data_IF_137420732610
#
_entry.id   IF_137420732610
#
_cell.length_a   1.000
_cell.length_b   1.000
_cell.length_c   1.000
_cell.angle_alpha   90.00
_cell.angle_beta   90.00
_cell.angle_gamma   90.00
#
_symmetry.space_group_name_H-M   'P 1'
#
loop_
_entity.id
_entity.type
_entity.pdbx_description
1 polymer ?
#
# COMPACT_ATOMS: atom_id res chain seq x y z
N UNK A 1 10.43 -27.21 -7.04
CA UNK A 1 11.39 -26.40 -5.79
C UNK A 1 10.94 -25.29 -5.04
N UNK A 2 11.13 -25.76 -3.71
CA UNK A 2 10.05 -24.96 -2.69
C UNK A 2 11.73 -24.25 -2.74
N UNK A 3 12.08 -22.37 -3.07
CA UNK A 3 12.82 -22.06 -2.86
C UNK A 3 12.91 -21.72 -1.54
N UNK A 4 14.11 -21.96 -0.66
CA UNK A 4 14.17 -21.88 0.68
C UNK A 4 13.83 -20.25 0.90
N UNK A 5 13.13 -19.99 1.83
CA UNK A 5 12.74 -18.75 2.15
C UNK A 5 14.33 -17.98 3.16
N UNK A 6 14.54 -16.93 2.31
CA UNK A 6 15.36 -16.01 2.61
C UNK A 6 15.95 -15.76 4.34
N UNK A 7 14.76 -15.83 4.93
CA UNK A 7 14.47 -15.41 6.78
C UNK A 7 14.10 -16.55 7.35
N UNK A 8 14.10 -18.08 6.88
CA UNK A 8 14.23 -19.12 7.52
C UNK A 8 13.25 -19.73 7.33
N UNK A 9 13.04 -21.00 8.37
CA UNK A 9 11.29 -21.85 8.24
C UNK A 9 10.04 -20.98 8.59
N UNK A 10 10.49 -19.85 9.50
CA UNK A 10 9.56 -19.01 10.02
C UNK A 10 8.98 -17.83 9.41
N UNK A 11 9.82 -17.64 8.31
CA UNK A 11 10.43 -16.09 8.06
C UNK A 11 10.31 -15.20 8.40
N UNK A 12 9.99 -14.19 7.61
CA UNK A 12 10.43 -12.53 8.28
C UNK A 12 9.66 -12.69 9.61
N UNK A 13 9.41 -12.29 10.80
CA UNK A 13 8.90 -11.82 11.95
C UNK A 13 9.20 -10.37 12.57
N UNK A 14 8.51 -9.59 13.23
CA UNK A 14 8.99 -8.14 13.83
C UNK A 14 9.65 -8.50 14.80
N UNK A 15 10.20 -9.65 14.94
CA UNK A 15 11.51 -9.99 16.40
C UNK A 15 12.91 -9.52 15.60
N UNK A 16 13.01 -9.43 14.83
CA UNK A 16 13.89 -8.93 13.86
C UNK A 16 14.57 -8.04 14.22
N UNK A 17 13.32 -6.64 14.20
CA UNK A 17 13.53 -5.58 14.43
C UNK A 17 14.31 -4.78 15.58
N UNK A 18 15.51 -4.49 15.23
CA UNK A 18 16.23 -3.49 16.57
C UNK A 18 15.54 -2.05 16.77
N UNK A 19 16.07 -1.58 17.32
CA UNK A 19 15.07 0.10 17.23
C UNK A 19 15.33 1.19 16.21
N UNK A 20 13.90 1.90 16.32
CA UNK A 20 13.82 2.54 14.81
C UNK A 20 13.91 3.71 15.68
N UNK A 21 14.48 4.37 16.90
CA UNK A 21 14.55 5.58 17.25
C UNK A 21 15.12 6.32 16.12
N UNK A 22 14.33 7.28 15.92
CA UNK A 22 14.62 8.74 15.07
C UNK A 22 14.41 8.28 13.44
N UNK A 23 13.48 6.93 13.18
CA UNK A 23 13.00 6.84 12.00
C UNK A 23 11.78 7.29 11.73
N UNK A 24 11.17 8.16 10.94
CA UNK A 24 9.69 8.46 10.45
C UNK A 24 9.46 7.41 9.74
N UNK A 25 8.19 7.11 9.93
CA UNK A 25 7.07 6.05 9.15
C UNK A 25 5.83 7.04 8.39
N UNK A 26 5.78 7.04 7.15
CA UNK A 26 4.56 7.36 6.69
C UNK A 26 3.58 6.89 6.67
N UNK A 27 1.92 6.45 6.49
CA UNK A 27 1.33 5.51 6.32
C UNK A 27 0.26 5.87 5.87
N UNK A 28 -0.42 5.23 4.66
CA UNK A 28 -2.02 5.89 4.26
C UNK A 28 -3.20 4.85 4.51
N UNK A 29 -3.89 5.45 5.41
CA UNK A 29 -5.00 4.31 5.89
C UNK A 29 -4.72 3.07 6.70
N UNK A 30 -4.07 4.34 7.84
CA UNK A 30 -3.39 3.73 8.98
C UNK A 30 -4.47 3.39 10.17
N UNK A 31 -5.65 3.96 10.09
CA UNK A 31 -6.31 4.08 11.67
C UNK A 31 -7.30 2.74 11.41
N UNK A 32 -6.98 1.61 10.52
CA UNK A 32 -7.31 0.16 10.50
C UNK A 32 -6.38 -0.82 9.98
N UNK A 33 -7.23 -1.80 10.28
CA UNK A 33 -6.34 -3.11 9.56
C UNK A 33 -4.77 -3.01 9.22
N UNK A 34 -4.41 -3.31 8.71
CA UNK A 34 -2.88 -3.75 8.48
C UNK A 34 -2.14 -2.69 8.66
N UNK A 35 -2.40 -1.96 7.97
CA UNK A 35 -1.53 0.22 8.48
C UNK A 35 -1.87 0.66 9.76
N UNK A 36 -2.88 0.06 10.44
CA UNK A 36 -3.00 0.44 11.89
C UNK A 36 -2.08 -0.75 12.57
N UNK A 37 -1.86 -2.38 12.36
CA UNK A 37 -0.95 -2.76 13.14
C UNK A 37 0.44 -2.87 12.64
N UNK A 38 0.39 -2.13 11.25
CA UNK A 38 2.11 -2.02 11.19
C UNK A 38 2.27 -0.54 11.75
N UNK A 39 1.26 0.49 12.10
CA UNK A 39 2.01 1.39 12.97
C UNK A 39 2.24 1.14 14.22
N UNK A 40 1.37 -0.18 14.97
CA UNK A 40 1.27 -0.52 16.36
C UNK A 40 2.89 -0.99 16.51
N UNK A 41 3.59 -2.07 14.98
CA UNK A 41 4.72 -2.85 15.19
C UNK A 41 5.93 -1.51 15.27
N UNK A 42 5.78 -0.79 14.71
CA UNK A 42 6.91 0.53 14.35
C UNK A 42 7.00 1.22 15.37
N UNK A 43 5.78 1.85 16.19
CA UNK A 43 6.22 2.27 17.49
C UNK A 43 6.32 1.63 18.63
N UNK A 44 6.11 0.15 18.70
CA UNK A 44 6.64 -0.86 19.59
C UNK A 44 8.28 -0.57 19.39
N UNK A 45 8.96 -0.14 18.18
CA UNK A 45 10.27 0.04 17.92
C UNK A 45 10.71 1.51 18.40
N UNK A 46 9.97 2.50 19.01
CA UNK A 46 10.36 3.69 18.88
C UNK A 46 10.18 4.98 17.85
N UNK A 47 9.91 4.17 16.85
CA UNK A 47 9.63 4.79 15.71
C UNK A 47 8.72 6.33 15.55
N UNK A 48 8.62 6.89 15.23
CA UNK A 48 7.62 8.17 14.80
C UNK A 48 6.97 7.57 13.15
N UNK A 49 5.44 7.85 13.59
CA UNK A 49 4.21 7.30 12.85
C UNK A 49 3.95 8.09 12.24
N UNK A 50 3.46 8.25 10.68
CA UNK A 50 2.43 9.42 10.58
C UNK A 50 1.45 8.74 9.63
N UNK A 51 -0.01 9.27 10.11
CA UNK A 51 -1.37 8.49 9.63
C UNK A 51 -1.84 9.56 8.25
N UNK A 52 -1.63 8.84 7.12
CA UNK A 52 -2.44 9.68 6.26
C UNK A 52 -3.80 9.07 6.21
N UNK A 53 -5.32 9.87 6.52
CA UNK A 53 -6.13 9.01 6.71
C UNK A 53 -7.40 10.33 6.12
N UNK A 54 -8.61 9.30 5.52
CA UNK A 54 -9.80 10.23 5.53
C UNK A 54 -10.75 10.75 6.73
N UNK A 55 -11.08 9.85 7.79
CA UNK A 55 -11.28 10.39 8.90
C UNK A 55 -10.29 10.69 10.47
N UNK A 56 -10.87 11.70 10.21
CA UNK A 56 -10.14 12.23 11.84
C UNK A 56 -10.70 11.75 12.99
N UNK A 57 -11.97 11.53 13.19
CA UNK A 57 -12.57 10.71 14.22
C UNK A 57 -11.95 9.14 14.61
N UNK A 58 -11.91 8.54 13.38
CA UNK A 58 -11.26 7.41 13.29
C UNK A 58 -9.95 7.27 13.67
N UNK A 59 -8.86 7.85 13.12
CA UNK A 59 -7.94 8.36 13.22
C UNK A 59 -7.32 8.82 15.20
N UNK A 60 -8.06 9.65 15.47
CA UNK A 60 -7.95 10.13 16.90
C UNK A 60 -8.06 9.02 18.12
N UNK A 61 -9.64 8.25 17.58
CA UNK A 61 -9.45 6.65 18.27
C UNK A 61 -8.78 5.65 18.08
N UNK A 62 -7.59 6.01 16.97
CA UNK A 62 -6.96 5.24 16.50
C UNK A 62 -5.37 5.53 17.34
N UNK A 63 -4.83 6.79 17.28
CA UNK A 63 -3.98 7.23 18.45
C UNK A 63 -4.34 7.09 19.98
N UNK A 64 -5.58 7.55 20.02
CA UNK A 64 -5.61 7.18 21.48
C UNK A 64 -5.20 5.54 21.80
N UNK A 65 -5.93 4.98 21.21
CA UNK A 65 -5.71 3.67 21.50
C UNK A 65 -4.01 3.04 21.24
N UNK A 66 -2.96 3.34 20.38
CA UNK A 66 -2.01 3.58 20.36
C UNK A 66 -1.14 4.28 21.42
N UNK A 67 -1.85 5.20 22.21
CA UNK A 67 -1.39 5.67 23.01
C UNK A 67 -1.43 5.63 24.14
N UNK A 68 -2.39 4.53 24.49
CA UNK A 68 -2.45 3.51 25.72
C UNK A 68 -1.91 2.84 25.43
N UNK A 69 -1.55 2.13 24.52
CA UNK A 69 -0.66 0.59 24.76
C UNK A 69 1.19 0.98 24.95
N UNK A 70 1.43 2.15 24.13
CA UNK A 70 2.75 2.60 24.53
C UNK A 70 3.04 3.25 24.97
N UNK A 71 2.09 4.58 25.99
CA UNK A 71 2.33 5.74 26.39
C UNK A 71 1.97 6.57 25.86
N UNK A 72 1.69 8.11 26.34
CA UNK A 72 1.56 9.08 25.75
C UNK A 72 2.81 10.01 25.54
N UNK A 73 3.77 9.76 25.28
CA UNK A 73 5.33 10.06 24.20
C UNK A 73 4.79 9.54 23.50
N UNK A 74 4.41 8.49 22.73
CA UNK A 74 4.33 7.63 21.59
C UNK A 74 4.08 8.54 20.47
N UNK A 75 5.26 8.72 19.52
CA UNK A 75 5.30 9.42 18.42
C UNK A 75 4.40 9.11 17.18
N UNK A 76 2.98 9.67 17.43
CA UNK A 76 2.33 9.41 16.53
C UNK A 76 1.38 10.83 16.35
N UNK A 77 1.10 10.67 15.11
CA UNK A 77 0.29 12.09 14.50
C UNK A 77 -0.49 11.40 12.88
N UNK A 78 -1.36 12.60 13.22
CA UNK A 78 -2.10 12.27 11.75
C UNK A 78 -2.27 13.41 10.92
N UNK A 79 -2.50 13.09 9.75
CA UNK A 79 -2.49 14.20 8.40
C UNK A 79 -4.19 13.62 8.12
N UNK A 80 -4.69 14.51 7.64
CA UNK A 80 -6.26 14.20 7.44
C UNK A 80 -5.90 14.21 5.81
N UNK A 81 -6.10 13.40 4.80
CA UNK A 81 -6.14 12.94 3.74
C UNK A 81 -7.52 11.86 2.61
N UNK A 82 -8.02 12.18 1.77
CA UNK A 82 -8.77 11.68 0.86
C UNK A 82 -8.07 11.53 -0.37
N UNK A 83 -7.75 10.22 -0.83
CA UNK A 83 -7.39 9.48 -2.14
C UNK A 83 -7.95 9.45 -3.32
N UNK A 84 -9.35 9.60 -2.82
CA UNK A 84 -10.46 9.87 -3.89
C UNK A 84 -10.13 10.99 -4.18
N UNK A 85 -9.72 12.21 -3.72
CA UNK A 85 -9.68 13.56 -4.23
C UNK A 85 -8.69 14.56 -4.41
N UNK A 86 -7.79 14.82 -5.48
CA UNK A 86 -6.48 14.76 -5.92
C UNK A 86 -5.97 16.12 -4.69
N UNK A 87 -7.03 16.92 -4.90
CA UNK A 87 -6.55 18.60 -4.36
C UNK A 87 -6.69 17.83 -3.39
N UNK A 88 -7.41 17.03 -2.16
CA UNK A 88 -6.81 16.59 -0.83
C UNK A 88 -5.60 16.12 -0.75
N UNK A 89 -5.01 15.43 -1.71
CA UNK A 89 -3.73 14.91 -1.71
C UNK A 89 -2.71 15.77 -1.40
N UNK A 90 -2.92 17.14 -2.60
CA UNK A 90 -2.00 17.85 -2.37
C UNK A 90 -1.80 18.88 -0.87
N UNK A 91 -2.93 19.21 -0.42
CA UNK A 91 -3.13 19.76 0.78
C UNK A 91 -2.28 19.20 1.50
N UNK A 92 -2.72 17.71 2.04
CA UNK A 92 -2.28 16.63 2.74
C UNK A 92 -0.48 16.63 2.37
N UNK A 93 -0.23 16.51 1.50
CA UNK A 93 1.11 16.79 0.82
C UNK A 93 2.17 17.47 1.44
N UNK A 94 1.51 19.47 1.42
CA UNK A 94 2.29 20.36 1.85
C UNK A 94 1.96 20.38 3.08
N UNK A 95 1.19 20.33 4.24
CA UNK A 95 0.82 19.88 4.97
C UNK A 95 1.89 19.04 5.71
N UNK A 96 2.22 17.34 5.51
CA UNK A 96 3.15 16.86 6.22
C UNK A 96 4.22 17.32 5.32
N UNK A 97 4.97 17.77 4.89
CA UNK A 97 6.14 18.22 4.29
C UNK A 97 6.63 19.61 5.35
N UNK A 98 5.79 20.15 5.49
CA UNK A 98 5.85 21.22 6.67
C UNK A 98 6.35 20.84 7.56
N UNK A 99 6.06 19.43 8.49
CA UNK A 99 5.79 19.31 9.56
C UNK A 99 6.77 18.28 9.81
N UNK A 100 7.18 17.45 8.93
CA UNK A 100 7.60 16.20 8.46
C UNK A 100 8.97 16.14 8.10
N UNK A 101 10.43 16.69 8.85
CA UNK A 101 11.70 16.85 8.14
C UNK A 101 12.18 15.50 7.42
N UNK A 102 11.76 14.66 7.59
CA UNK A 102 12.18 12.78 7.08
C UNK A 102 11.35 12.30 6.78
N UNK A 103 11.28 11.33 5.69
CA UNK A 103 10.53 10.41 5.78
C UNK A 103 11.71 8.82 5.15
N UNK A 104 11.88 7.81 5.84
CA UNK A 104 12.52 7.02 6.13
C UNK A 104 11.66 5.55 5.23
N UNK A 105 10.67 5.46 5.51
CA UNK A 105 9.52 4.99 4.47
C UNK A 105 8.29 5.49 4.43
N UNK A 106 7.41 5.66 3.14
CA UNK A 106 6.46 5.74 3.01
C UNK A 106 5.30 4.10 2.04
N UNK A 107 4.59 4.25 3.40
CA UNK A 107 3.82 2.98 2.86
C UNK A 107 2.28 3.03 2.04
N UNK A 108 2.41 2.82 0.84
CA UNK A 108 0.94 2.99 0.36
C UNK A 108 -0.34 1.57 0.67
N UNK A 109 -0.62 2.21 1.97
CA UNK A 109 -1.19 0.85 2.35
C UNK A 109 -2.23 0.97 2.05
N UNK A 110 -3.08 2.25 1.74
CA UNK A 110 -4.47 2.50 1.68
C UNK A 110 -5.16 1.61 0.59
N UNK A 111 -6.33 1.43 0.71
CA UNK A 111 -7.21 0.69 -0.55
C UNK A 111 -8.65 0.65 -0.19
N UNK A 112 -9.13 0.72 -1.70
CA UNK A 112 -11.01 -0.04 -1.28
C UNK A 112 -11.04 -1.34 -2.25
N UNK A 113 -12.06 -1.91 -2.16
CA UNK A 113 -11.92 -3.11 -2.48
C UNK A 113 -13.24 -3.40 -3.00
N UNK A 114 -13.58 -3.92 -4.14
CA UNK A 114 -15.15 -4.77 -4.17
C UNK A 114 -15.99 -3.75 -4.30
N UNK A 115 -15.85 -2.68 -4.52
CA UNK A 115 -17.25 -1.68 -5.13
C UNK A 115 -17.95 -2.24 -5.63
N UNK A 116 -19.32 -2.47 -5.09
CA UNK A 116 -20.47 -3.18 -6.21
C UNK A 116 -20.75 -2.85 -7.17
N UNK A 117 -21.14 -1.44 -7.41
CA UNK A 117 -20.89 -0.51 -8.18
C UNK A 117 -19.86 0.08 -8.65
N UNK A 118 -20.09 0.74 -10.26
CA UNK A 118 -18.81 1.82 -10.64
C UNK A 118 -19.48 3.23 -9.91
N UNK A 119 -18.67 3.48 -8.89
CA UNK A 119 -18.30 5.39 -8.71
C UNK A 119 -17.31 5.63 -9.40
N UNK A 120 -17.57 6.98 -9.76
CA UNK A 120 -16.78 7.93 -10.19
C UNK A 120 -15.88 9.08 -8.93
N UNK A 121 -15.06 9.28 -8.91
CA UNK A 121 -14.45 10.22 -7.90
C UNK A 121 -14.70 11.55 -8.38
N UNK A 122 -14.50 12.94 -8.06
CA UNK A 122 -14.64 14.47 -8.11
C UNK A 122 -13.58 14.35 -9.61
N UNK A 123 -12.54 13.47 -9.63
CA UNK A 123 -11.21 13.88 -11.00
C UNK A 123 -11.48 12.77 -11.85
N UNK A 124 -12.83 12.13 -11.90
CA UNK A 124 -13.47 11.63 -12.76
C UNK A 124 -12.44 10.29 -13.10
N UNK A 125 -12.49 9.53 -12.03
CA UNK A 125 -11.73 8.46 -12.08
C UNK A 125 -12.96 7.25 -11.37
N UNK A 126 -12.65 6.26 -12.28
CA UNK A 126 -13.23 5.10 -11.62
C UNK A 126 -12.80 4.62 -10.00
N UNK A 127 -13.60 4.62 -9.08
CA UNK A 127 -13.31 4.92 -7.34
C UNK A 127 -12.01 3.87 -7.14
N UNK A 128 -11.62 2.87 -7.67
CA UNK A 128 -10.88 1.41 -6.94
C UNK A 128 -9.36 2.10 -7.79
N UNK A 129 -9.64 2.52 -8.98
CA UNK A 129 -8.55 2.74 -10.03
C UNK A 129 -7.90 4.57 -9.30
N UNK A 130 -9.02 5.28 -9.19
CA UNK A 130 -8.34 6.36 -8.41
C UNK A 130 -7.81 6.42 -7.16
N UNK A 131 -8.66 6.22 -6.10
CA UNK A 131 -8.24 5.85 -4.42
C UNK A 131 -6.65 4.61 -4.76
N UNK A 132 -6.01 3.84 -5.37
CA UNK A 132 -5.42 2.70 -4.99
C UNK A 132 -4.43 2.88 -6.10
N UNK A 133 -4.09 3.90 -7.07
CA UNK A 133 -3.80 4.23 -8.17
C UNK A 133 -3.00 5.39 -7.93
N UNK A 134 -3.80 6.42 -8.93
CA UNK A 134 -4.09 7.68 -9.06
C UNK A 134 -3.60 8.54 -7.55
N UNK A 135 -4.40 8.24 -6.70
CA UNK A 135 -3.98 9.55 -5.52
C UNK A 135 -2.63 8.94 -4.63
N UNK A 136 -2.57 7.59 -5.11
CA UNK A 136 -0.88 6.65 -4.33
C UNK A 136 0.31 7.53 -5.48
N UNK A 137 -0.42 7.17 -6.72
CA UNK A 137 0.74 8.47 -7.88
C UNK A 137 1.00 9.51 -7.38
N UNK A 138 0.19 10.13 -7.35
CA UNK A 138 0.20 12.08 -6.95
C UNK A 138 1.32 12.00 -5.68
N UNK A 139 0.69 11.21 -4.59
CA UNK A 139 1.23 11.48 -3.32
C UNK A 139 2.31 11.00 -3.33
N UNK A 140 2.97 9.42 -3.71
CA UNK A 140 4.32 9.38 -4.05
C UNK A 140 5.34 10.45 -4.90
N UNK A 141 4.97 11.54 -6.30
CA UNK A 141 5.71 12.49 -6.80
C UNK A 141 5.57 13.39 -5.98
N UNK A 142 4.64 13.74 -5.23
CA UNK A 142 4.58 15.15 -4.13
C UNK A 142 5.94 14.47 -2.84
N UNK A 143 5.93 13.59 -2.57
CA UNK A 143 6.77 13.15 -0.65
C UNK A 143 8.06 13.11 -1.82
N UNK A 144 8.54 12.60 -2.80
CA UNK A 144 9.79 12.07 -3.82
C UNK A 144 10.85 12.63 -3.10
N UNK A 145 11.38 13.59 -3.22
CA UNK A 145 12.39 14.42 -2.91
C UNK A 145 12.52 14.95 -1.68
N UNK A 146 11.38 14.63 -0.42
CA UNK A 146 11.65 14.24 1.05
C UNK A 146 11.87 12.51 1.25
N UNK A 147 11.43 11.87 0.89
CA UNK A 147 12.17 10.77 0.76
C UNK A 147 13.50 10.25 -0.02
N UNK A 148 13.65 11.11 -1.21
CA UNK A 148 15.46 10.87 -1.18
C UNK A 148 15.82 11.16 -0.70
N UNK A 149 15.50 12.41 0.14
CA UNK A 149 17.11 13.31 0.83
C UNK A 149 17.05 12.41 2.58
N UNK A 150 16.13 11.62 2.78
CA UNK A 150 16.04 10.77 3.37
C UNK A 150 16.85 8.84 3.18
N UNK A 151 16.88 8.80 1.87
CA UNK A 151 17.61 7.79 1.41
C UNK A 151 16.37 6.77 1.96
N UNK A 152 15.32 7.07 1.22
CA UNK A 152 14.25 6.25 1.98
C UNK A 152 13.55 5.23 1.22
N UNK A 153 12.61 5.03 1.44
CA UNK A 153 11.76 3.51 0.59
C UNK A 153 10.19 4.47 0.48
N UNK A 154 9.57 3.64 -1.03
CA UNK A 154 8.20 3.46 -1.05
C UNK A 154 7.90 2.48 -0.99
N UNK A 155 6.98 1.94 -0.19
CA UNK A 155 6.31 0.09 -0.07
C UNK A 155 5.13 0.67 -0.87
N UNK A 156 4.55 -0.15 -1.73
CA UNK A 156 3.41 -0.33 -2.15
C UNK A 156 2.98 -2.13 -1.85
N UNK A 157 1.67 -1.73 -1.04
CA UNK A 157 0.82 -2.62 -0.88
C UNK A 157 -0.22 -3.34 -1.68
N UNK A 158 0.39 -3.68 -2.80
CA UNK A 158 -0.65 -4.90 -3.60
C UNK A 158 -1.09 -5.84 -2.99
N UNK A 159 -1.83 -6.86 -4.19
CA UNK A 159 -2.81 -7.85 -3.90
C UNK A 159 -2.36 -9.04 -4.65
N UNK A 160 -2.76 -10.25 -4.00
CA UNK A 160 -2.97 -11.13 -5.67
C UNK A 160 -3.77 -10.99 -6.49
N UNK A 161 -4.70 -10.14 -6.64
CA UNK A 161 -5.76 -9.84 -7.25
C UNK A 161 -5.13 -9.23 -8.72
N UNK A 162 -4.16 -8.85 -8.59
CA UNK A 162 -3.07 -8.17 -10.20
C UNK A 162 -3.30 -9.51 -11.01
N UNK A 163 -3.26 -10.77 -10.82
CA UNK A 163 -2.65 -12.03 -11.64
C UNK A 163 -4.14 -12.56 -11.70
N UNK A 164 -5.04 -12.73 -10.79
CA UNK A 164 -6.65 -13.22 -10.72
C UNK A 164 -7.31 -12.34 -11.93
N UNK A 165 -7.48 -11.03 -12.27
CA UNK A 165 -8.49 -10.44 -13.29
C UNK A 165 -7.94 -10.36 -15.13
N UNK A 166 -7.79 -9.07 -15.46
CA UNK A 166 -7.56 -9.48 -16.87
C UNK A 166 -6.19 -8.97 -17.43
N UNK A 167 -5.56 -9.06 -16.34
CA UNK A 167 -3.82 -9.13 -16.65
C UNK A 167 -3.52 -8.29 -16.98
N UNK A 168 -4.18 -7.14 -17.88
CA UNK A 168 -3.65 -5.84 -18.67
C UNK A 168 -4.70 -4.77 -17.57
N UNK A 169 -3.78 -3.93 -18.01
CA UNK A 169 -4.64 -2.33 -18.02
C UNK A 169 -5.54 -1.94 -19.41
N UNK A 170 -6.63 -1.49 -18.71
CA UNK A 170 -7.67 -0.96 -20.13
C UNK A 170 -7.84 0.13 -20.18
N UNK A 171 -6.23 0.46 -21.14
CA UNK A 171 -6.70 1.83 -21.83
C UNK A 171 -7.42 2.48 -22.25
N UNK A 172 -8.59 1.59 -23.47
CA UNK A 172 -9.45 1.78 -23.88
C UNK A 172 -10.57 2.34 -23.33
N UNK A 173 -11.09 2.15 -21.78
CA UNK A 173 -11.78 1.91 -20.57
C UNK A 173 -11.65 1.68 -19.32
N UNK A 174 -10.97 3.02 -18.86
CA UNK A 174 -10.09 2.62 -17.41
C UNK A 174 -10.97 2.45 -16.45
N UNK A 175 -12.16 3.65 -16.79
CA UNK A 175 -13.26 3.45 -15.82
C UNK A 175 -14.54 2.42 -15.64
N UNK A 176 -14.03 1.55 -16.61
CA UNK A 176 -14.86 0.29 -16.92
C UNK A 176 -16.06 0.39 -17.20
N UNK A 177 -16.46 1.82 -18.44
CA UNK A 177 -17.81 2.33 -18.41
C UNK A 177 -18.70 1.48 -19.46
N UNK A 178 -17.81 0.07 -19.59
CA UNK A 178 -18.54 -0.95 -20.08
C UNK A 178 -18.28 -1.95 -19.47
N UNK A 179 -19.30 -3.17 -19.10
CA UNK A 179 -19.01 -4.12 -18.59
C UNK A 179 -18.64 -4.19 -17.29
N UNK A 180 -18.76 -3.32 -16.14
CA UNK A 180 -18.10 -3.25 -15.03
C UNK A 180 -18.42 -4.36 -13.77
N UNK A 181 -17.12 -4.52 -13.51
CA UNK A 181 -17.51 -5.66 -12.01
C UNK A 181 -16.69 -5.23 -11.03
N UNK A 182 -16.97 -5.01 -9.71
CA UNK A 182 -16.21 -4.83 -8.82
C UNK A 182 -14.85 -5.52 -8.45
N UNK A 183 -14.46 -6.99 -9.02
CA UNK A 183 -13.39 -7.53 -9.06
C UNK A 183 -12.65 -7.07 -10.06
N UNK A 184 -12.90 -7.08 -11.49
CA UNK A 184 -12.23 -6.31 -12.47
C UNK A 184 -11.41 -5.10 -12.77
N UNK A 185 -12.36 -4.25 -12.05
CA UNK A 185 -12.15 -3.10 -11.43
C UNK A 185 -11.03 -2.90 -10.16
N UNK A 186 -10.83 -3.90 -9.09
CA UNK A 186 -10.40 -4.13 -8.33
C UNK A 186 -9.09 -4.61 -9.02
N UNK A 187 -8.89 -5.48 -8.80
CA UNK A 187 -7.64 -6.30 -9.80
C UNK A 187 -7.02 -5.34 -10.74
N UNK A 188 -7.41 -4.91 -11.45
CA UNK A 188 -6.79 -3.18 -12.88
C UNK A 188 -6.21 -2.76 -11.70
N UNK A 189 -7.25 -2.19 -10.64
CA UNK A 189 -6.24 -1.04 -9.83
C UNK A 189 -4.57 -1.61 -8.89
N UNK A 190 -4.50 -3.02 -8.65
CA UNK A 190 -3.98 -3.69 -7.86
C UNK A 190 -3.10 -3.87 -9.20
N UNK A 191 -2.89 -4.34 -10.28
CA UNK A 191 -2.00 -4.49 -11.38
C UNK A 191 -1.88 -2.64 -11.60
N UNK A 192 -2.11 -2.01 -11.43
CA UNK A 192 -1.86 -0.68 -12.01
C UNK A 192 -0.76 -0.21 -10.46
N UNK A 193 -1.27 -0.46 -9.42
CA UNK A 193 -0.23 -0.47 -8.06
C UNK A 193 0.93 -0.87 -8.37
N UNK A 194 1.34 -2.39 -8.64
CA UNK A 194 2.36 -2.54 -8.91
C UNK A 194 2.87 -2.59 -10.58
N UNK A 195 2.56 -1.99 -11.00
CA UNK A 195 3.29 -1.60 -12.23
C UNK A 195 4.12 -0.28 -12.12
N UNK A 196 3.07 0.82 -11.23
CA UNK A 196 3.85 1.86 -10.92
C UNK A 196 4.99 1.96 -10.79
N UNK A 197 4.93 0.59 -8.89
CA UNK A 197 6.51 0.62 -8.28
C UNK A 197 7.42 0.16 -8.88
N UNK A 198 7.46 -0.90 -9.69
CA UNK A 198 8.38 -1.31 -10.57
C UNK A 198 8.57 -0.43 -11.63
N UNK A 199 8.24 0.39 -12.61
CA UNK A 199 8.55 1.47 -13.31
C UNK A 199 9.03 2.29 -12.60
N UNK A 200 8.76 3.24 -11.23
CA UNK A 200 9.36 4.24 -10.73
C UNK A 200 10.81 3.22 -10.01
N UNK A 201 10.88 2.07 -9.87
CA UNK A 201 12.24 1.82 -9.13
C UNK A 201 13.26 1.57 -10.71
N UNK A 202 12.84 1.32 -11.69
CA UNK A 202 13.59 1.72 -13.00
C UNK A 202 14.22 3.29 -13.35
N UNK A 203 13.11 4.18 -12.95
CA UNK A 203 13.09 5.26 -13.09
C UNK A 203 14.26 5.96 -12.19
N UNK A 204 14.09 5.58 -10.68
CA UNK A 204 15.12 5.54 -9.98
C UNK A 204 16.20 5.54 -9.98
N UNK A 205 16.17 4.01 -10.72
CA UNK A 205 17.61 3.60 -10.76
C UNK A 205 18.52 4.16 -12.23
N UNK A 206 17.76 5.09 -13.04
CA UNK A 206 17.88 5.46 -14.17
C UNK A 206 19.04 6.87 -13.88
N UNK A 207 17.85 7.45 -12.75
CA UNK A 207 18.18 8.86 -12.48
C UNK A 207 19.24 8.54 -11.18
N UNK A 208 19.67 7.73 -11.10
CA UNK A 208 20.94 7.37 -9.88
C UNK A 208 20.45 7.85 -8.42
N UNK A 209 18.74 7.89 -8.27
CA UNK A 209 18.46 8.55 -6.98
C UNK A 209 18.38 7.29 -6.11
N UNK A 210 18.80 8.29 -4.23
CA UNK A 210 19.02 6.91 -3.46
C UNK A 210 17.26 6.91 -2.82
N UNK A 211 16.30 6.02 -3.60
CA UNK A 211 14.70 5.36 -2.93
C UNK A 211 15.43 4.11 -3.28
N UNK A 212 14.71 3.46 -2.57
CA UNK A 212 14.34 1.71 -2.66
C UNK A 212 12.93 1.73 -3.14
N UNK A 213 12.28 1.14 -4.18
CA UNK A 213 11.00 1.09 -4.15
C UNK A 213 10.65 -0.23 -4.31
N UNK A 214 9.81 -0.82 -3.37
CA UNK A 214 9.34 -2.48 -2.87
C UNK A 214 7.65 -2.46 -2.95
N UNK A 215 7.46 -3.65 -3.32
CA UNK A 215 6.05 -4.79 -3.37
C UNK A 215 6.10 -5.42 -2.53
N UNK A 216 4.67 -5.35 -2.12
CA UNK A 216 4.46 -6.78 -0.79
C UNK A 216 2.59 -6.60 -1.02
N UNK A 217 2.51 -7.84 -0.15
CA UNK A 217 0.72 -8.01 0.15
C UNK A 217 0.64 -8.82 1.02
N UNK A 218 -0.51 -8.43 1.82
CA UNK A 218 -0.91 -8.91 2.78
C UNK A 218 -1.01 -10.68 3.27
N UNK A 219 -1.43 -11.17 1.85
CA UNK A 219 -2.00 -12.21 1.92
C UNK A 219 -3.89 -12.06 1.98
N UNK A 220 -4.57 -13.46 2.60
CA UNK A 220 -5.70 -13.34 3.30
C UNK A 220 -5.78 -12.86 4.26
N UNK A 221 -5.55 -11.66 4.67
CA UNK A 221 -5.99 -10.70 5.92
C UNK A 221 -7.17 -10.86 5.91
N UNK A 222 -7.50 -10.57 7.63
CA UNK A 222 -9.02 -10.18 7.81
C UNK A 222 -9.26 -8.69 8.45
N UNK A 223 -9.30 -8.38 7.03
CA UNK A 223 -9.65 -6.60 7.05
C UNK A 223 -10.54 -5.96 6.69
N UNK A 224 -11.05 -5.03 7.02
CA UNK A 224 -12.98 -4.41 7.16
C UNK A 224 -12.78 -3.69 5.78
N UNK A 225 -12.17 -4.19 4.67
CA UNK A 225 -11.83 -3.94 3.50
C UNK A 225 -13.50 -3.73 2.48
N UNK A 226 -14.11 -4.78 2.92
CA UNK A 226 -15.40 -5.55 2.29
C UNK A 226 -16.56 -5.20 3.04
N UNK A 227 -16.33 -4.58 4.24
CA UNK A 227 -17.81 -4.39 5.01
C UNK A 227 -18.55 -2.89 4.57
N UNK A 228 -18.31 -2.13 3.73
CA UNK A 228 -19.09 -1.49 3.49
C UNK A 228 -20.27 -2.05 2.29
N UNK A 229 -19.49 -2.33 1.17
CA UNK A 229 -19.66 -2.40 0.06
C UNK A 229 -20.24 -3.69 -0.93
N UNK A 230 -19.87 -4.62 0.48
CA UNK A 230 -20.70 -6.38 -0.16
C UNK A 230 -21.75 -6.69 0.41
N UNK A 231 -22.66 -7.40 -0.59
CA UNK A 231 -23.89 -7.83 -0.65
C UNK A 231 -24.14 -8.31 0.73
N UNK A 232 -24.74 -8.25 1.57
CA UNK A 232 -25.67 -9.45 2.82
C UNK A 232 -24.65 -10.89 2.31
N UNK A 233 -24.86 -11.20 1.15
CA UNK A 233 -24.39 -12.43 1.93
C UNK A 233 -23.17 -12.95 1.31
N UNK A 234 -22.49 -12.11 0.79
CA UNK A 234 -20.97 -12.08 0.69
C UNK A 234 -20.52 -12.23 1.67
N UNK A 235 -21.14 -11.00 2.52
CA UNK A 235 -20.39 -10.74 3.95
C UNK A 235 -20.32 -11.78 5.04
N UNK A 236 -21.55 -12.72 5.10
CA UNK A 236 -22.12 -14.00 5.71
C UNK A 236 -20.76 -14.82 5.20
N UNK A 237 -20.37 -15.30 3.86
CA UNK A 237 -19.58 -16.60 3.20
C UNK A 237 -18.12 -15.98 3.59
N UNK A 238 -17.97 -14.53 3.10
CA UNK A 238 -16.90 -13.87 3.89
C UNK A 238 -15.99 -14.00 5.51
N UNK A 239 -17.26 -14.12 6.31
CA UNK A 239 -17.37 -14.01 7.82
C UNK A 239 -16.74 -15.37 7.65
N UNK A 240 -17.31 -16.20 7.46
CA UNK A 240 -17.02 -17.80 7.77
C UNK A 240 -15.89 -17.87 7.18
N UNK A 241 -15.40 -18.03 5.67
CA UNK A 241 -14.27 -18.01 5.30
C UNK A 241 -13.10 -17.53 5.73
N UNK A 242 -13.52 -16.40 5.90
CA UNK A 242 -11.85 -15.32 6.68
C UNK A 242 -11.69 -16.11 8.30
N UNK A 243 -12.73 -16.97 8.93
CA UNK A 243 -11.90 -17.06 9.90
C UNK A 243 -11.03 -18.49 9.81
N UNK A 244 -11.28 -19.01 9.03
CA UNK A 244 -11.01 -20.36 8.67
C UNK A 244 -9.40 -20.02 7.87
N UNK A 245 -9.22 -19.40 6.92
CA UNK A 245 -8.56 -18.89 5.45
C UNK A 245 -8.06 -17.53 5.52
N UNK A 246 -8.08 -16.52 6.43
CA UNK A 246 -7.20 -15.24 6.66
C UNK A 246 -6.46 -15.34 7.86
N UNK A 247 -5.04 -14.71 7.72
CA UNK A 247 -4.40 -14.38 8.85
C UNK A 247 -4.93 -13.64 9.39
N UNK A 248 -4.18 -12.71 10.77
CA UNK A 248 -4.82 -11.78 11.46
C UNK A 248 -4.45 -10.47 10.75
N UNK A 249 -5.10 -9.49 10.85
CA UNK A 249 -4.32 -8.11 10.39
C UNK A 249 -3.06 -7.56 10.70
N UNK A 250 -2.73 -8.04 11.90
CA UNK A 250 -1.37 -7.60 12.47
C UNK A 250 -0.29 -8.88 11.95
N UNK A 251 -0.46 -10.27 11.24
CA UNK A 251 0.31 -10.70 10.47
C UNK A 251 0.07 -10.58 8.99
N UNK A 252 -1.10 -9.74 8.67
CA UNK A 252 -1.26 -9.33 7.58
C UNK A 252 0.18 -7.55 7.17
N UNK A 253 0.12 -7.41 8.57
CA UNK A 253 0.93 -6.03 8.52
C UNK A 253 2.26 -6.04 7.98
N UNK A 254 2.68 -7.72 8.67
CA UNK A 254 4.09 -8.10 8.37
C UNK A 254 5.27 -7.94 7.16
N UNK A 255 4.19 -7.90 5.91
CA UNK A 255 4.92 -7.67 4.44
C UNK A 255 5.41 -6.85 4.27
N UNK A 256 4.24 -5.38 5.04
CA UNK A 256 4.35 -3.95 4.61
C UNK A 256 6.00 -3.60 5.78
N UNK A 257 5.52 -4.14 6.62
CA UNK A 257 6.44 -3.62 7.88
C UNK A 257 8.20 -3.71 7.50
N UNK A 258 8.15 -5.36 6.92
CA UNK A 258 9.35 -5.92 6.31
C UNK A 258 9.80 -5.02 5.28
N UNK A 259 9.03 -4.75 4.28
CA UNK A 259 9.47 -3.89 3.19
C UNK A 259 10.15 -2.56 3.56
N UNK A 260 9.68 -2.03 4.95
CA UNK A 260 9.65 -0.68 5.14
C UNK A 260 10.85 -0.76 5.89
N UNK A 261 11.77 -2.08 6.41
CA UNK A 261 12.71 -1.78 7.56
C UNK A 261 13.87 -2.88 7.65
N UNK A 262 13.62 -4.27 6.54
CA UNK A 262 14.60 -4.72 6.35
C UNK A 262 15.66 -4.38 5.09
N UNK A 263 16.56 -5.07 5.26
CA UNK A 263 18.10 -4.58 4.42
C UNK A 263 17.83 -5.09 3.60
N UNK A 264 17.42 -6.61 3.97
CA UNK A 264 17.75 -7.44 2.84
C UNK A 264 16.57 -8.13 1.37
N UNK A 265 15.67 -7.04 1.74
CA UNK A 265 14.82 -6.94 0.77
C UNK A 265 15.07 -6.19 -0.35
N UNK A 266 14.61 -6.96 -1.75
CA UNK A 266 15.24 -6.18 -2.96
C UNK A 266 14.17 -5.34 -3.74
N UNK A 267 14.68 -4.63 -5.08
CA UNK A 267 13.43 -4.43 -5.79
C UNK A 267 13.01 -5.75 -6.66
N UNK A 268 11.95 -5.06 -7.69
CA UNK A 268 11.69 -6.56 -8.34
C UNK A 268 11.19 -7.39 -8.33
N UNK A 269 11.28 -7.46 -7.24
CA UNK A 269 10.59 -8.84 -6.12
C UNK A 269 8.77 -8.66 -5.65
N UNK A 270 8.01 -9.24 -5.15
CA UNK A 270 7.37 -9.62 -4.48
C UNK A 270 7.46 -10.24 -3.19
N UNK A 271 6.61 -9.55 -1.70
CA UNK A 271 6.74 -9.77 -0.95
C UNK A 271 5.38 -10.19 0.14
N UNK A 272 5.46 -11.37 0.64
CA UNK A 272 4.38 -11.74 0.97
C UNK A 272 3.89 -13.28 1.98
N UNK A 273 2.81 -13.90 2.22
CA UNK A 273 3.19 -14.82 2.85
C UNK A 273 3.04 -16.00 1.95
N UNK A 274 3.83 -17.08 2.08
CA UNK A 274 4.48 -17.87 1.29
C UNK A 274 3.92 -19.37 0.67
N UNK A 275 2.55 -19.66 1.79
CA UNK A 275 1.93 -21.00 1.74
C UNK A 275 0.30 -20.85 1.32
N UNK A 276 -0.13 -21.58 1.20
CA UNK A 276 -1.61 -21.44 0.19
C UNK A 276 -2.10 -20.45 -0.62
N UNK A 277 -1.10 -20.62 -1.56
CA UNK A 277 -1.69 -19.79 -2.82
C UNK A 277 -0.68 -18.66 -2.45
N UNK A 278 -0.24 -18.57 -1.56
CA UNK A 278 0.37 -16.45 -1.04
C UNK A 278 -0.78 -16.26 -0.08
N UNK A 279 -1.29 -17.05 0.47
CA UNK A 279 -2.68 -16.73 1.34
C UNK A 279 -2.20 -16.12 2.77
N UNK A 280 -1.39 -17.61 3.07
CA UNK A 280 -0.94 -17.48 4.19
C UNK A 280 0.24 -17.97 4.56
N UNK A 281 1.29 -18.02 6.15
CA UNK A 281 1.71 -18.77 6.19
C UNK A 281 3.13 -17.68 6.81
N UNK A 282 4.31 -18.10 6.29
CA UNK A 282 5.63 -17.29 6.73
C UNK A 282 5.89 -15.97 6.12
N UNK A 283 6.50 -14.96 6.13
CA UNK A 283 6.09 -14.10 5.49
C UNK A 283 8.25 -14.13 4.81
N UNK A 284 8.07 -14.17 2.95
CA UNK A 284 9.09 -13.64 2.74
C UNK A 284 9.24 -13.68 1.25
N UNK A 285 9.41 -14.11 0.05
CA UNK A 285 9.58 -13.65 -1.08
C UNK A 285 8.30 -14.80 -2.28
N UNK A 286 7.70 -14.16 -2.89
CA UNK A 286 6.50 -14.76 -3.31
C UNK A 286 6.82 -14.90 -5.15
N UNK A 287 6.00 -15.91 -5.71
CA UNK A 287 6.00 -15.65 -6.80
C UNK A 287 5.46 -14.49 -7.78
N UNK A 288 6.12 -13.92 -8.85
CA UNK A 288 5.76 -12.56 -9.31
C UNK A 288 5.20 -12.72 -11.07
N UNK A 289 3.78 -12.31 -11.52
CA UNK A 289 3.58 -13.13 -12.61
C UNK A 289 4.08 -11.77 -13.39
N UNK A 290 4.54 -12.25 -14.95
CA UNK A 290 4.68 -11.36 -15.97
C UNK A 290 4.13 -10.24 -15.92
N UNK A 291 2.55 -10.32 -16.13
CA UNK A 291 1.82 -8.95 -16.30
C UNK A 291 2.08 -7.44 -15.57
N UNK A 292 2.68 -8.04 -13.56
CA UNK A 292 3.10 -6.83 -13.67
C UNK A 292 4.69 -6.11 -14.18
N UNK A 293 5.50 -6.94 -15.07
CA UNK A 293 6.34 -6.45 -15.29
C UNK A 293 6.49 -6.17 -16.69
N UNK A 294 4.99 -5.89 -17.22
CA UNK A 294 5.18 -5.54 -19.00
C UNK A 294 5.65 -3.72 -18.74
N UNK A 295 6.46 -3.44 -19.32
CA UNK A 295 7.54 -2.46 -19.45
C UNK A 295 6.36 -1.60 -20.31
N UNK A 296 6.41 -1.83 -21.06
CA UNK A 296 5.48 -0.67 -22.43
C UNK A 296 4.39 -0.34 -21.62
N UNK A 297 3.54 -1.38 -20.84
CA UNK A 297 2.30 -1.01 -20.73
C UNK A 297 2.61 -0.04 -19.32
N UNK A 298 3.68 -0.37 -18.34
CA UNK A 298 3.93 0.43 -17.08
C UNK A 298 4.47 1.72 -17.38
N UNK A 299 5.41 2.04 -18.65
CA UNK A 299 5.83 3.16 -19.07
C UNK A 299 4.55 4.01 -20.09
N UNK A 300 3.49 3.66 -20.43
CA UNK A 300 2.07 4.19 -20.84
C UNK A 300 1.43 4.45 -19.53
N UNK A 301 1.11 3.54 -18.94
CA UNK A 301 0.58 4.36 -17.47
C UNK A 301 1.36 5.39 -16.72
N UNK A 302 2.40 5.08 -16.71
CA UNK A 302 3.17 6.55 -15.87
C UNK A 302 2.70 7.70 -16.64
N UNK A 303 3.06 7.80 -18.03
CA UNK A 303 2.54 8.98 -18.67
C UNK A 303 1.20 9.11 -18.60
N UNK A 304 0.50 8.53 -18.46
CA UNK A 304 -1.09 8.70 -18.42
C UNK A 304 -1.51 8.88 -16.99
N UNK A 305 -0.57 8.36 -15.64
CA UNK A 305 -0.87 9.23 -14.45
C UNK A 305 -0.68 10.32 -14.63
N UNK A 306 0.61 10.70 -15.11
CA UNK A 306 1.10 12.38 -14.77
C UNK A 306 -0.30 13.68 -15.63
N UNK A 307 -0.54 13.08 -16.69
CA UNK A 307 -1.57 13.78 -17.22
C UNK A 307 -2.76 13.60 -16.12
N UNK A 308 -3.16 12.75 -16.20
CA UNK A 308 -4.66 12.17 -15.24
C UNK A 308 -4.13 12.99 -14.02
N UNK A 309 -3.29 13.38 -13.46
CA UNK A 309 -3.04 13.90 -11.81
C UNK A 309 -2.28 15.25 -11.65
N UNK A 310 -2.54 15.62 -13.42
CA UNK A 310 -1.28 16.58 -13.55
C UNK A 310 0.40 17.35 -12.66
N UNK A 311 0.58 16.17 -12.43
CA UNK A 311 2.05 16.00 -11.61
C UNK A 311 3.01 15.14 -12.38
N UNK A 312 3.60 16.08 -13.29
CA UNK A 312 4.85 16.04 -14.17
C UNK A 312 6.10 15.56 -13.15
N UNK A 313 6.81 14.22 -13.09
CA UNK A 313 7.53 14.26 -12.17
C UNK A 313 8.93 13.10 -12.73
N UNK A 314 9.96 13.54 -12.55
CA UNK A 314 11.20 12.38 -13.03
C UNK A 314 12.00 11.68 -11.64
N UNK A 315 11.56 11.08 -11.66
CA UNK A 315 12.76 10.59 -10.05
C UNK A 315 14.12 10.85 -9.97
#
# INVERSE_FOLDING_TARGET
LTTKNSFGPQGWTPDRLGSLAGKTYVITGANAGAGFEATRVLLSKGATVVMMNRSADKSAAAIATLKQEFGSSADVTFVRMDLAVLDSVREAATELLEKVPRIDAFICNAAIAQVARQQITVDGFESQLGVNHFGHFLLSGLLFDRIEASAGRIVVVGSNAYKMGLKRIQFEDLNFDTNYTAWSSYAQSKLAQMMFAYELQRRVEAASKNVTVLVCHPGASRTNLLKDTASTFNKIVWSILSRIIAQSAEKGSWPEVMCATEEKVEPYKLYGPTKRSEMVGPIGECPLHECALNQEAAAKLWILSEQKTSRYWSP
#
